data_IF_166077403309
#
_entry.id   IF_166077403309
#
_cell.length_a   1.000
_cell.length_b   1.000
_cell.length_c   1.000
_cell.angle_alpha   90.00
_cell.angle_beta   90.00
_cell.angle_gamma   90.00
#
_symmetry.space_group_name_H-M   'P 1'
#
loop_
_entity.id
_entity.type
_entity.pdbx_description
1 polymer ?
#
# COMPACT_ATOMS: atom_id res chain seq x y z
N UNK A 1 -24.38 8.89 41.94
CA UNK A 1 -23.24 9.05 41.82
C UNK A 1 -22.56 9.09 39.82
N UNK A 2 -22.86 10.04 39.24
CA UNK A 2 -22.63 9.61 38.18
C UNK A 2 -21.20 10.54 37.75
N UNK A 3 -20.40 9.09 37.07
CA UNK A 3 -18.76 9.66 36.88
C UNK A 3 -19.10 10.31 35.13
N UNK A 4 -18.40 11.73 35.26
CA UNK A 4 -18.36 12.53 34.17
C UNK A 4 -18.20 11.75 33.18
N UNK A 5 -18.76 11.52 31.72
CA UNK A 5 -18.68 11.41 30.42
C UNK A 5 -17.25 11.61 29.73
N UNK A 6 -16.53 10.70 29.71
CA UNK A 6 -15.28 10.97 29.17
C UNK A 6 -15.11 11.43 27.60
N UNK A 7 -13.92 11.81 27.79
CA UNK A 7 -14.09 12.93 26.36
C UNK A 7 -14.35 11.71 25.05
N UNK A 8 -13.90 10.88 25.04
CA UNK A 8 -13.84 9.73 24.03
C UNK A 8 -15.30 9.60 23.58
N UNK A 9 -16.50 9.38 24.97
CA UNK A 9 -17.65 8.96 24.58
C UNK A 9 -18.43 10.47 23.23
N UNK A 10 -17.75 11.93 23.59
CA UNK A 10 -18.04 12.84 22.98
C UNK A 10 -17.14 12.73 21.72
N UNK A 11 -16.29 12.47 21.57
CA UNK A 11 -15.33 12.53 20.61
C UNK A 11 -16.40 11.02 18.98
N UNK A 12 -17.07 10.43 19.85
CA UNK A 12 -17.59 9.05 19.37
C UNK A 12 -18.80 9.31 18.82
N UNK A 13 -19.92 10.20 19.44
CA UNK A 13 -21.18 10.56 19.00
C UNK A 13 -20.68 11.98 17.91
N UNK A 14 -19.77 12.28 17.71
CA UNK A 14 -19.50 12.88 16.47
C UNK A 14 -19.31 12.53 15.38
N UNK A 15 -18.45 11.99 15.21
CA UNK A 15 -18.11 11.56 14.29
C UNK A 15 -18.60 9.85 13.86
N UNK A 16 -19.60 8.94 14.50
CA UNK A 16 -19.96 8.34 13.81
C UNK A 16 -21.63 8.54 13.65
N UNK A 17 -22.43 8.15 12.82
CA UNK A 17 -23.61 7.99 12.71
C UNK A 17 -24.82 7.08 13.47
N UNK A 18 -25.91 7.77 13.63
CA UNK A 18 -26.48 7.22 15.40
C UNK A 18 -26.74 5.73 15.08
N UNK A 19 -26.85 4.93 14.34
CA UNK A 19 -27.07 3.55 13.83
C UNK A 19 -26.17 2.74 14.67
N UNK A 20 -24.91 3.27 14.69
CA UNK A 20 -23.87 2.23 15.07
C UNK A 20 -23.79 2.29 16.68
N UNK A 21 -23.95 3.17 17.44
CA UNK A 21 -24.21 3.67 18.82
C UNK A 21 -25.25 2.50 19.30
N UNK A 22 -26.60 2.34 18.79
CA UNK A 22 -26.94 1.40 19.60
C UNK A 22 -26.65 -0.42 19.15
N UNK A 23 -25.86 -0.65 18.04
CA UNK A 23 -25.39 -1.41 18.09
C UNK A 23 -24.02 -1.69 18.62
N UNK A 24 -23.34 -1.04 18.61
CA UNK A 24 -22.08 -0.88 19.67
C UNK A 24 -22.30 -0.77 21.38
N UNK A 25 -23.54 0.02 21.71
CA UNK A 25 -23.86 0.19 23.04
C UNK A 25 -24.65 -1.38 23.71
N UNK A 26 -25.16 -2.60 22.63
CA UNK A 26 -25.32 -3.88 23.00
C UNK A 26 -24.57 -5.02 22.26
N UNK A 27 -23.70 -4.56 21.86
CA UNK A 27 -22.71 -5.64 21.47
C UNK A 27 -20.98 -5.55 21.71
N UNK A 28 -20.51 -4.59 21.74
CA UNK A 28 -19.34 -3.65 22.05
C UNK A 28 -18.87 -3.19 23.26
N UNK A 29 -19.81 -2.65 24.45
CA UNK A 29 -19.64 -2.60 25.68
C UNK A 29 -20.01 -3.07 26.64
N UNK A 30 -20.34 -4.50 26.80
CA UNK A 30 -20.83 -5.22 27.09
C UNK A 30 -19.32 -6.01 28.32
N UNK A 31 -19.03 -5.94 29.14
CA UNK A 31 -18.42 -6.47 30.31
C UNK A 31 -17.16 -7.74 29.86
N UNK A 32 -18.57 -8.74 28.88
CA UNK A 32 -18.05 -10.28 28.67
C UNK A 32 -17.74 -10.35 26.88
N UNK A 33 -17.85 -8.76 26.35
CA UNK A 33 -17.48 -8.73 25.00
C UNK A 33 -15.80 -9.62 24.75
N UNK A 34 -16.18 -10.62 23.46
CA UNK A 34 -15.10 -11.24 23.00
C UNK A 34 -13.65 -10.14 22.21
N UNK A 35 -14.54 -8.96 22.04
CA UNK A 35 -12.86 -8.25 21.46
C UNK A 35 -12.65 -7.52 22.41
N UNK A 36 -13.13 -6.92 23.87
CA UNK A 36 -12.24 -6.95 25.18
C UNK A 36 -11.07 -8.20 25.74
N UNK A 37 -11.28 -9.47 25.27
CA UNK A 37 -10.53 -10.45 25.50
C UNK A 37 -9.46 -10.50 24.51
N UNK A 38 -10.13 -10.03 23.56
CA UNK A 38 -8.57 -9.94 22.36
C UNK A 38 -8.06 -8.90 22.77
N UNK A 39 -8.68 -7.71 22.72
CA UNK A 39 -7.73 -6.45 23.38
C UNK A 39 -7.02 -6.55 24.46
N UNK A 40 -6.97 -7.24 25.20
CA UNK A 40 -6.70 -7.39 26.89
C UNK A 40 -5.68 -8.67 26.18
N UNK A 41 -5.72 -9.61 25.21
CA UNK A 41 -4.71 -10.90 24.95
C UNK A 41 -3.61 -9.60 24.07
N UNK A 42 -3.97 -9.09 23.17
CA UNK A 42 -3.07 -8.63 22.62
C UNK A 42 -1.96 -7.13 23.36
N UNK A 43 -3.00 -6.54 24.04
CA UNK A 43 -1.98 -5.49 25.26
C UNK A 43 -0.77 -6.36 26.29
N UNK A 44 -1.52 -7.44 26.71
CA UNK A 44 -0.69 -8.28 27.22
C UNK A 44 0.63 -8.65 26.36
N UNK A 45 0.38 -9.08 25.25
CA UNK A 45 1.54 -9.57 24.71
C UNK A 45 2.42 -8.39 23.90
N UNK A 46 1.83 -7.40 23.99
CA UNK A 46 2.96 -6.32 23.31
C UNK A 46 3.28 -6.01 24.35
N UNK A 47 2.95 -5.84 25.90
CA UNK A 47 4.09 -5.53 27.00
C UNK A 47 4.87 -6.42 26.97
N UNK A 48 4.78 -7.92 26.89
CA UNK A 48 5.77 -9.09 26.83
C UNK A 48 6.76 -8.82 25.99
N UNK A 49 6.45 -8.30 24.56
CA UNK A 49 7.00 -8.12 23.65
C UNK A 49 8.41 -6.90 23.54
N UNK A 50 7.73 -5.65 24.39
CA UNK A 50 8.32 -4.74 25.12
C UNK A 50 9.69 -5.21 26.03
N UNK A 51 9.18 -5.78 26.89
CA UNK A 51 9.94 -6.12 28.13
C UNK A 51 10.70 -7.16 27.65
N UNK A 52 10.79 -8.03 26.80
CA UNK A 52 11.58 -8.63 25.74
C UNK A 52 12.52 -7.95 25.08
N UNK A 53 12.34 -7.33 24.60
CA UNK A 53 12.92 -6.59 23.51
C UNK A 53 13.76 -4.97 24.13
N UNK A 54 12.89 -4.81 24.78
CA UNK A 54 13.32 -3.72 25.95
C UNK A 54 15.00 -3.77 26.50
N UNK A 55 15.54 -5.41 26.80
CA UNK A 55 16.93 -5.48 27.42
C UNK A 55 17.91 -5.08 25.83
N UNK A 56 17.50 -5.79 24.45
CA UNK A 56 17.87 -5.32 23.34
C UNK A 56 18.09 -4.43 22.52
N UNK A 57 17.38 -3.23 23.01
CA UNK A 57 17.22 -1.78 22.65
C UNK A 57 17.81 -0.94 23.57
N UNK A 58 17.98 -0.91 24.33
CA UNK A 58 18.84 -0.21 25.93
C UNK A 58 20.18 -0.24 25.39
N UNK A 59 21.25 -1.41 25.20
CA UNK A 59 22.41 -1.17 24.34
C UNK A 59 22.91 -0.72 22.95
N UNK A 60 21.99 -0.47 21.92
CA UNK A 60 21.70 0.03 20.92
C UNK A 60 21.23 1.90 21.24
N UNK A 61 20.61 1.69 21.79
CA UNK A 61 20.21 3.24 22.41
C UNK A 61 21.64 4.07 22.93
N UNK A 62 22.08 3.10 23.68
CA UNK A 62 23.35 3.74 24.54
C UNK A 62 24.39 4.42 23.66
N UNK A 63 24.52 3.09 22.61
CA UNK A 63 25.45 3.09 21.75
C UNK A 63 25.39 4.77 20.55
N UNK A 64 24.22 4.50 20.54
CA UNK A 64 23.44 5.78 19.64
C UNK A 64 24.02 7.49 20.49
N UNK A 65 23.65 7.19 21.59
CA UNK A 65 23.78 8.46 22.59
C UNK A 65 25.21 8.70 22.83
N UNK A 66 25.76 7.73 22.80
CA UNK A 66 27.54 7.65 23.32
C UNK A 66 28.03 8.18 21.59
N UNK A 67 27.30 7.60 20.54
CA UNK A 67 28.32 8.28 19.31
C UNK A 67 27.86 9.81 18.68
N UNK A 68 26.51 9.87 19.89
CA UNK A 68 26.16 11.58 19.41
C UNK A 68 27.03 12.22 20.15
N UNK A 69 27.01 11.98 21.55
CA UNK A 69 28.07 12.59 22.16
C UNK A 69 29.27 13.01 21.85
N UNK A 70 30.19 11.76 21.52
CA UNK A 70 31.49 11.93 20.64
C UNK A 70 31.58 13.10 19.69
N UNK A 71 30.58 12.93 18.55
CA UNK A 71 30.97 13.40 17.44
C UNK A 71 29.84 14.56 16.74
N UNK A 72 29.33 15.81 17.37
CA UNK A 72 28.34 16.51 17.00
C UNK A 72 28.62 16.94 15.28
N UNK A 73 29.25 16.35 14.73
CA UNK A 73 28.99 17.20 13.25
C UNK A 73 28.84 15.78 12.18
N UNK A 74 29.37 14.62 13.27
CA UNK A 74 29.14 13.29 12.45
C UNK A 74 27.11 12.86 13.07
N UNK A 75 26.47 13.44 13.85
CA UNK A 75 25.23 13.30 13.92
C UNK A 75 24.21 14.00 13.20
N UNK A 76 24.68 14.95 12.29
CA UNK A 76 23.97 15.49 11.20
C UNK A 76 23.70 14.61 10.78
N UNK A 77 24.88 14.09 10.03
CA UNK A 77 24.99 13.06 9.00
C UNK A 77 24.47 11.71 9.40
N UNK A 78 24.08 11.24 10.31
CA UNK A 78 24.14 9.71 10.63
C UNK A 78 22.48 10.04 10.83
N UNK A 79 21.71 11.19 11.41
CA UNK A 79 20.52 11.50 11.29
C UNK A 79 19.94 11.51 10.16
N UNK A 80 20.60 12.28 8.95
CA UNK A 80 19.77 12.32 8.03
C UNK A 80 20.09 11.34 7.49
N UNK A 81 20.77 10.57 7.18
CA UNK A 81 20.94 8.97 6.80
C UNK A 81 20.18 7.93 7.53
N UNK A 82 19.61 8.38 8.67
CA UNK A 82 18.43 7.61 9.35
C UNK A 82 17.04 7.73 8.48
N UNK A 83 16.96 9.14 8.29
CA UNK A 83 15.75 9.59 7.81
C UNK A 83 15.85 9.29 6.28
N UNK A 84 16.67 9.19 6.13
CA UNK A 84 16.72 8.64 4.17
C UNK A 84 16.61 7.19 4.21
N UNK A 85 17.14 6.29 5.02
CA UNK A 85 17.00 5.17 5.50
C UNK A 85 15.23 4.59 5.71
N UNK A 86 15.01 5.17 6.54
CA UNK A 86 13.29 5.42 6.77
C UNK A 86 12.21 5.92 5.51
N UNK A 87 12.48 6.54 4.83
CA UNK A 87 11.81 6.81 3.64
C UNK A 87 12.31 5.41 2.39
N UNK A 88 13.56 4.95 2.39
CA UNK A 88 13.28 4.02 1.51
C UNK A 88 12.89 2.67 1.85
N UNK A 89 13.24 2.75 3.35
CA UNK A 89 12.49 1.32 4.16
C UNK A 89 11.03 1.26 3.82
N UNK A 90 10.41 2.63 4.01
CA UNK A 90 8.82 2.56 3.95
C UNK A 90 8.24 2.47 2.69
N UNK A 91 9.09 3.21 1.72
CA UNK A 91 8.74 3.30 0.07
C UNK A 91 8.85 1.68 -0.42
N UNK A 92 9.87 1.11 0.12
CA UNK A 92 9.90 -0.04 -0.48
C UNK A 92 8.75 -1.41 0.44
N UNK A 93 8.71 -1.04 1.80
CA UNK A 93 7.27 -1.56 2.25
C UNK A 93 6.17 -1.30 1.66
N UNK A 94 5.59 -0.11 0.74
CA UNK A 94 4.50 -0.02 0.04
C UNK A 94 4.78 -0.44 -1.08
N UNK A 95 5.78 -0.43 -1.94
CA UNK A 95 5.99 -1.58 -3.18
C UNK A 95 5.68 -2.92 -2.90
N UNK A 96 6.31 -3.37 -1.63
CA UNK A 96 6.19 -5.19 -1.86
C UNK A 96 4.37 -5.00 -1.07
N UNK A 97 3.77 -4.44 -0.72
CA UNK A 97 2.29 -4.19 0.05
C UNK A 97 1.56 -4.09 -1.23
N UNK A 98 2.19 -3.42 -2.27
CA UNK A 98 1.22 -3.08 -3.67
C UNK A 98 1.61 -4.59 -4.15
N UNK A 99 2.70 -4.90 -4.63
CA UNK A 99 2.49 -6.04 -5.13
C UNK A 99 1.89 -7.28 -4.53
N UNK A 100 2.08 -7.85 -3.41
CA UNK A 100 1.33 -8.36 -2.19
C UNK A 100 -0.27 -8.30 -2.86
N UNK A 101 -0.55 -7.13 -2.41
CA UNK A 101 -1.58 -6.46 -2.71
C UNK A 101 -2.99 -6.75 -3.96
N UNK A 102 -1.78 -6.58 -4.97
CA UNK A 102 -2.06 -6.94 -6.31
C UNK A 102 -2.23 -8.21 -6.96
N UNK A 103 -1.10 -8.91 -6.41
CA UNK A 103 -1.54 -10.39 -6.67
C UNK A 103 -2.46 -10.85 -6.04
N UNK A 104 -3.11 -10.53 -5.02
CA UNK A 104 -4.48 -10.89 -4.45
C UNK A 104 -5.35 -10.58 -4.76
N UNK A 105 -5.49 -9.63 -5.28
CA UNK A 105 -6.48 -9.12 -6.47
C UNK A 105 -6.83 -9.74 -7.41
N UNK A 106 -5.87 -9.95 -7.80
CA UNK A 106 -5.83 -10.35 -9.57
C UNK A 106 -6.32 -12.11 -9.10
N UNK A 107 -6.07 -12.72 -8.13
CA UNK A 107 -6.36 -14.14 -7.78
C UNK A 107 -7.82 -14.13 -7.28
N UNK A 108 -8.64 -13.26 -6.66
CA UNK A 108 -9.37 -13.19 -5.93
C UNK A 108 -10.44 -12.85 -7.68
N UNK A 109 -10.58 -12.26 -8.29
CA UNK A 109 -10.50 -11.82 -9.71
C UNK A 109 -10.87 -12.96 -10.40
N UNK A 110 -9.92 -13.69 -10.43
CA UNK A 110 -9.69 -14.79 -11.33
C UNK A 110 -10.88 -15.88 -10.69
N UNK A 111 -10.54 -16.35 -9.28
CA UNK A 111 -11.95 -16.83 -8.52
C UNK A 111 -13.34 -16.48 -8.85
N UNK A 112 -13.50 -15.35 -8.58
CA UNK A 112 -14.68 -14.61 -8.90
C UNK A 112 -15.18 -14.79 -10.55
N UNK A 113 -14.35 -14.74 -11.49
CA UNK A 113 -14.81 -15.25 -13.00
C UNK A 113 -14.62 -16.38 -13.03
N UNK A 114 -13.88 -16.96 -12.42
CA UNK A 114 -14.21 -18.75 -12.74
C UNK A 114 -15.49 -19.09 -12.17
N UNK A 115 -16.16 -18.95 -11.11
CA UNK A 115 -16.95 -19.36 -9.91
C UNK A 115 -18.20 -18.69 -11.20
N UNK A 116 -18.56 -17.12 -11.65
CA UNK A 116 -19.30 -16.90 -12.26
C UNK A 116 -19.53 -17.44 -13.31
N UNK A 117 -18.41 -18.11 -13.80
CA UNK A 117 -18.77 -19.14 -15.29
C UNK A 117 -19.31 -20.07 -14.75
N UNK A 118 -18.57 -21.03 -14.04
CA UNK A 118 -18.74 -22.13 -13.37
C UNK A 118 -20.46 -22.28 -13.33
N UNK A 119 -21.24 -21.07 -12.60
CA UNK A 119 -22.51 -20.76 -12.20
C UNK A 119 -23.29 -20.34 -13.64
N UNK A 120 -22.56 -19.85 -14.65
CA UNK A 120 -23.31 -19.39 -15.93
C UNK A 120 -24.03 -20.31 -16.75
N UNK A 121 -22.69 -21.62 -16.73
CA UNK A 121 -22.58 -22.67 -17.33
C UNK A 121 -23.62 -23.84 -16.75
N UNK A 122 -23.76 -23.88 -15.23
CA UNK A 122 -24.81 -24.40 -14.67
C UNK A 122 -26.04 -24.17 -14.62
N UNK A 123 -26.58 -22.77 -15.15
CA UNK A 123 -27.77 -22.49 -15.56
C UNK A 123 -28.13 -22.73 -16.78
N UNK A 124 -27.23 -22.43 -17.80
CA UNK A 124 -27.91 -22.17 -19.51
C UNK A 124 -27.16 -23.22 -20.30
N UNK A 125 -26.38 -24.11 -19.32
CA UNK A 125 -25.92 -25.22 -20.36
C UNK A 125 -24.55 -25.00 -21.21
N UNK A 126 -24.08 -25.45 -21.61
CA UNK A 126 -22.25 -25.71 -22.14
C UNK A 126 -22.39 -24.91 -23.42
N UNK A 127 -23.49 -24.83 -24.89
CA UNK A 127 -23.29 -24.72 -26.16
C UNK A 127 -23.81 -23.87 -26.51
N UNK A 128 -24.89 -22.74 -25.76
CA UNK A 128 -25.23 -21.64 -25.79
C UNK A 128 -23.97 -20.43 -25.87
N UNK A 129 -23.24 -20.94 -24.51
CA UNK A 129 -22.68 -19.62 -24.06
C UNK A 129 -21.45 -19.38 -24.58
N UNK A 130 -20.53 -20.54 -25.72
CA UNK A 130 -19.53 -20.03 -25.87
C UNK A 130 -19.64 -18.86 -26.96
N UNK A 131 -20.39 -19.60 -28.18
CA UNK A 131 -21.04 -18.38 -29.16
C UNK A 131 -20.88 -17.22 -28.50
N UNK A 132 -21.72 -16.51 -27.42
CA UNK A 132 -22.16 -15.59 -26.81
C UNK A 132 -20.55 -14.54 -26.60
N UNK A 133 -20.29 -15.79 -25.85
CA UNK A 133 -18.06 -15.26 -25.50
C UNK A 133 -17.60 -14.81 -26.66
N UNK A 134 -17.93 -15.72 -27.64
CA UNK A 134 -16.57 -15.51 -28.46
C UNK A 134 -17.28 -14.06 -29.17
N UNK A 135 -18.36 -13.74 -29.57
CA UNK A 135 -18.79 -12.35 -29.89
C UNK A 135 -18.31 -11.52 -29.06
N UNK A 136 -19.00 -11.29 -27.80
CA UNK A 136 -18.51 -10.44 -26.56
C UNK A 136 -16.69 -10.16 -26.44
N UNK A 137 -16.26 -11.07 -26.38
CA UNK A 137 -14.42 -11.47 -25.92
C UNK A 137 -14.33 -10.33 -27.66
N UNK A 138 -14.48 -10.90 -29.01
CA UNK A 138 -14.19 -10.71 -29.61
C UNK A 138 -14.13 -8.15 -29.66
N UNK A 139 -15.31 -8.33 -29.37
CA UNK A 139 -15.83 -6.85 -29.35
C UNK A 139 -14.47 -6.28 -28.15
N UNK A 140 -14.99 -6.52 -27.06
CA UNK A 140 -13.60 -6.45 -26.27
C UNK A 140 -12.44 -6.11 -26.86
N UNK A 141 -11.61 -7.76 -27.50
CA UNK A 141 -10.20 -7.22 -27.53
C UNK A 141 -10.06 -6.32 -28.77
N UNK A 142 -11.05 -6.04 -29.57
CA UNK A 142 -10.94 -4.70 -30.32
C UNK A 142 -10.89 -3.54 -29.91
N UNK A 143 -11.58 -3.11 -28.90
CA UNK A 143 -11.48 -2.16 -28.11
C UNK A 143 -10.39 -1.62 -27.48
N UNK A 144 -9.94 -3.32 -26.65
CA UNK A 144 -8.40 -3.02 -26.25
C UNK A 144 -7.12 -2.26 -27.49
N UNK A 145 -7.47 -3.30 -28.36
CA UNK A 145 -6.76 -2.75 -29.42
C UNK A 145 -6.27 -1.68 -30.08
N UNK A 146 -7.72 -0.52 -30.07
CA UNK A 146 -7.35 0.60 -30.40
C UNK A 146 -7.14 1.13 -29.28
N UNK A 147 -7.44 1.30 -27.95
CA UNK A 147 -6.88 1.88 -26.84
C UNK A 147 -4.88 1.46 -26.90
N UNK A 148 -4.50 0.74 -26.93
CA UNK A 148 -3.12 0.43 -26.78
C UNK A 148 -2.75 0.75 -27.98
N UNK A 149 -2.95 1.16 -29.85
CA UNK A 149 -2.16 1.48 -30.55
C UNK A 149 -2.28 2.94 -30.17
N UNK A 150 -3.44 3.91 -29.76
CA UNK A 150 -3.03 5.24 -29.21
C UNK A 150 -1.97 5.75 -28.40
N UNK A 151 -1.66 4.13 -27.23
CA UNK A 151 -1.28 4.92 -26.29
C UNK A 151 0.16 4.47 -26.68
N UNK A 152 0.89 3.33 -27.73
CA UNK A 152 2.09 3.29 -28.47
C UNK A 152 2.56 4.25 -29.24
N UNK A 153 1.55 4.58 -29.88
CA UNK A 153 1.26 6.13 -30.77
C UNK A 153 2.25 7.04 -29.88
N UNK A 154 1.52 7.43 -29.24
CA UNK A 154 2.18 8.78 -28.05
C UNK A 154 2.98 8.48 -27.76
N UNK A 155 3.66 7.36 -26.72
CA UNK A 155 5.24 6.58 -26.82
C UNK A 155 6.34 6.81 -27.28
N UNK A 156 6.10 6.23 -28.26
CA UNK A 156 6.88 6.35 -29.98
C UNK A 156 6.91 8.22 -29.97
N UNK A 157 6.24 8.72 -30.13
CA UNK A 157 5.98 9.94 -30.09
C UNK A 157 6.77 10.86 -29.51
N UNK A 158 7.04 10.30 -27.75
CA UNK A 158 8.14 11.02 -27.31
C UNK A 158 9.37 10.41 -26.82
N UNK A 159 9.35 8.89 -27.34
CA UNK A 159 11.01 9.00 -27.93
C UNK A 159 11.36 8.93 -29.06
N UNK A 160 10.52 9.76 -29.93
CA UNK A 160 11.07 10.52 -31.59
C UNK A 160 11.33 11.84 -30.85
N UNK A 161 10.78 12.51 -30.03
CA UNK A 161 11.33 13.74 -29.50
C UNK A 161 12.44 13.86 -28.42
N UNK A 162 12.44 12.77 -28.03
CA UNK A 162 13.65 12.54 -26.86
C UNK A 162 14.92 12.13 -27.84
N UNK A 163 15.29 11.27 -28.81
CA UNK A 163 15.87 10.93 -30.02
C UNK A 163 16.67 12.19 -31.02
N UNK A 164 16.02 12.98 -30.65
CA UNK A 164 15.93 14.07 -31.60
C UNK A 164 16.62 15.07 -30.86
N UNK A 165 16.56 15.00 -29.58
CA UNK A 165 17.39 16.57 -28.65
C UNK A 165 18.80 15.96 -27.76
N UNK A 166 19.44 14.56 -28.78
CA UNK A 166 21.08 13.93 -27.94
C UNK A 166 22.06 15.17 -28.61
N UNK A 167 22.53 15.25 -27.82
CA UNK A 167 23.75 16.01 -27.85
C UNK A 167 24.52 16.66 -28.99
N UNK A 168 23.90 17.45 -30.43
CA UNK A 168 25.05 17.40 -31.34
C UNK A 168 25.48 19.01 -30.86
N UNK A 169 26.38 18.97 -29.80
CA UNK A 169 27.36 20.06 -29.08
C UNK A 169 28.27 19.87 -28.71
N UNK A 170 29.46 19.05 -30.12
CA UNK A 170 30.82 18.54 -29.22
C UNK A 170 31.68 18.51 -30.51
N UNK A 171 31.24 19.34 -32.17
CA UNK A 171 32.05 19.22 -32.81
C UNK A 171 32.26 20.47 -33.65
N UNK A 172 33.03 21.09 -33.51
CA UNK A 172 33.95 22.20 -34.29
C UNK A 172 33.82 23.62 -33.66
N UNK A 173 35.03 23.35 -32.62
CA UNK A 173 35.83 24.68 -32.03
C UNK A 173 37.32 24.28 -31.68
N UNK A 174 37.89 23.89 -32.37
CA UNK A 174 39.31 23.68 -32.07
C UNK A 174 39.74 24.17 -32.79
N UNK A 175 40.07 25.83 -32.29
CA UNK A 175 40.92 26.89 -32.44
C UNK A 175 42.44 26.29 -33.08
N UNK A 176 42.93 26.73 -34.05
CA UNK A 176 44.58 26.78 -34.78
C UNK A 176 45.33 28.04 -34.73
N UNK A 177 45.52 28.10 -33.49
CA UNK A 177 47.18 29.32 -33.42
C UNK A 177 47.90 28.68 -32.91
N UNK A 178 48.83 28.33 -33.96
CA UNK A 178 50.66 28.68 -34.10
C UNK A 178 51.20 29.00 -35.87
#
# INVERSE_FOLDING_TARGET
MDSPPTLATSLLSALLPPELVDSINKHVLDPRSPVQIVARGVLSQARNVLDTAAPLLEPLADKLVAAMAENQGLVGVIASLLVLATVVIILNWIRRLLLWWTRLTIRVVTWAFLLALAAWIWERGVFESVRDMAVAGGKVVGYMAVIKDIWLEEYSRYEAQQGMGGPKGAAGSGRRSR
#
